data_IF_365911920186
#
_entry.id   IF_365911920186
#
_cell.length_a   1.000
_cell.length_b   1.000
_cell.length_c   1.000
_cell.angle_alpha   90.00
_cell.angle_beta   90.00
_cell.angle_gamma   90.00
#
_symmetry.space_group_name_H-M   'P 1'
#
loop_
_entity.id
_entity.type
_entity.pdbx_description
1 polymer ?
#
# COMPACT_ATOMS: atom_id res chain seq x y z
N UNK A 1 -44.35 2.78 9.24
CA UNK A 1 -43.47 0.94 9.13
C UNK A 1 -42.55 1.16 8.96
N UNK A 2 -41.52 0.90 9.97
CA UNK A 2 -40.22 0.54 9.78
C UNK A 2 -40.12 -0.98 9.91
N UNK A 3 -39.06 -1.18 8.78
CA UNK A 3 -38.86 -2.85 8.25
C UNK A 3 -38.26 -3.16 6.80
N UNK A 4 -37.61 -3.70 6.99
CA UNK A 4 -37.01 -4.21 5.16
C UNK A 4 -35.94 -3.54 4.42
N UNK A 5 -35.36 -2.56 5.25
CA UNK A 5 -33.69 -2.45 4.53
C UNK A 5 -32.47 -2.59 5.69
N UNK A 6 -32.40 -4.34 5.45
CA UNK A 6 -30.72 -4.63 5.79
C UNK A 6 -30.76 -5.88 5.41
N UNK A 7 -30.40 -6.26 4.68
CA UNK A 7 -29.90 -7.73 4.45
C UNK A 7 -29.31 -8.29 2.87
N UNK A 8 -27.62 -7.76 3.43
CA UNK A 8 -26.49 -8.78 2.38
C UNK A 8 -25.33 -7.81 2.67
N UNK A 9 -25.48 -7.03 3.45
CA UNK A 9 -24.38 -5.88 3.76
C UNK A 9 -23.18 -6.42 5.05
N UNK A 10 -23.90 -7.28 5.63
CA UNK A 10 -23.61 -7.08 7.14
C UNK A 10 -22.75 -8.17 7.29
N UNK A 11 -22.30 -9.06 5.89
CA UNK A 11 -21.50 -10.59 6.17
C UNK A 11 -20.18 -10.39 5.66
N UNK A 12 -19.66 -9.09 5.60
CA UNK A 12 -18.26 -8.88 5.02
C UNK A 12 -17.47 -8.16 5.85
N UNK A 13 -18.18 -7.64 6.89
CA UNK A 13 -17.65 -6.73 8.43
C UNK A 13 -17.26 -8.00 9.19
N UNK A 14 -17.91 -8.76 9.56
CA UNK A 14 -17.67 -9.57 10.46
C UNK A 14 -16.49 -10.62 9.79
N UNK A 15 -16.02 -10.76 8.79
CA UNK A 15 -15.05 -11.03 8.12
C UNK A 15 -13.99 -10.26 8.14
N UNK A 16 -14.16 -8.80 7.95
CA UNK A 16 -13.10 -7.87 8.53
C UNK A 16 -12.65 -8.35 10.55
N UNK A 17 -13.72 -8.06 10.72
CA UNK A 17 -12.89 -8.48 12.67
C UNK A 17 -12.71 -9.42 12.61
N UNK A 18 -13.51 -11.35 12.03
CA UNK A 18 -12.73 -12.06 12.49
C UNK A 18 -11.33 -12.50 11.88
N UNK A 19 -11.22 -12.04 10.18
CA UNK A 19 -9.87 -12.40 9.94
C UNK A 19 -8.74 -11.38 10.68
N UNK A 20 -9.59 -10.24 10.88
CA UNK A 20 -7.95 -9.28 11.93
C UNK A 20 -8.01 -9.79 13.07
N UNK A 21 -8.97 -10.07 13.91
CA UNK A 21 -9.05 -10.70 15.57
C UNK A 21 -8.41 -11.84 15.67
N UNK A 22 -8.44 -13.03 14.31
CA UNK A 22 -8.36 -14.15 14.70
C UNK A 22 -6.65 -13.69 14.04
N UNK A 23 -5.96 -13.24 12.94
CA UNK A 23 -4.82 -13.20 12.67
C UNK A 23 -3.72 -12.58 14.20
N UNK A 24 -4.49 -11.44 14.15
CA UNK A 24 -4.07 -11.05 15.35
C UNK A 24 -3.92 -11.79 16.92
N UNK A 25 -4.77 -12.74 17.00
CA UNK A 25 -4.54 -13.67 18.02
C UNK A 25 -3.12 -14.39 17.66
N UNK A 26 -2.71 -14.70 16.48
CA UNK A 26 -1.61 -15.54 15.74
C UNK A 26 -0.30 -14.65 15.98
N UNK A 27 -0.27 -13.39 16.28
CA UNK A 27 0.76 -12.54 16.12
C UNK A 27 1.19 -12.05 16.89
N UNK A 28 0.27 -11.76 17.95
CA UNK A 28 0.53 -10.87 19.42
C UNK A 28 1.13 -11.16 20.38
N UNK A 29 1.95 -12.55 20.16
CA UNK A 29 3.39 -12.35 21.57
C UNK A 29 4.06 -11.69 21.52
N UNK A 30 4.59 -10.84 20.15
CA UNK A 30 5.87 -10.32 20.57
C UNK A 30 5.77 -8.59 20.09
N UNK A 31 4.61 -7.95 19.67
CA UNK A 31 4.10 -6.95 18.69
C UNK A 31 3.70 -5.70 19.12
N UNK A 32 3.74 -5.81 20.53
CA UNK A 32 2.53 -4.49 21.45
C UNK A 32 3.06 -3.19 20.46
N UNK A 33 4.17 -2.12 20.16
CA UNK A 33 3.52 -0.87 19.60
C UNK A 33 3.02 -0.97 18.05
N UNK A 34 3.33 -1.77 17.46
CA UNK A 34 3.01 -2.27 16.25
C UNK A 34 1.26 -2.36 15.65
N UNK A 35 1.25 -3.42 16.75
CA UNK A 35 -0.67 -4.12 17.01
C UNK A 35 -1.26 -3.02 17.16
N UNK A 36 -0.86 -1.89 17.79
CA UNK A 36 -1.48 -0.38 18.18
C UNK A 36 -2.17 0.32 17.44
N UNK A 37 -1.05 0.75 16.35
CA UNK A 37 -0.89 1.13 15.32
C UNK A 37 -2.07 0.45 14.12
N UNK A 38 -2.60 -0.60 13.91
CA UNK A 38 -3.40 -1.42 13.24
C UNK A 38 -4.90 -1.23 13.93
N UNK A 39 -4.75 -1.49 15.22
CA UNK A 39 -5.98 -1.27 15.89
C UNK A 39 -6.15 -0.24 15.97
N UNK A 40 -5.53 1.28 16.12
CA UNK A 40 -6.14 2.74 16.23
C UNK A 40 -6.55 2.77 15.16
N UNK A 41 -5.82 2.51 13.85
CA UNK A 41 -6.40 3.01 12.63
C UNK A 41 -7.95 2.49 12.41
N UNK A 42 -7.82 1.40 13.07
CA UNK A 42 -9.17 0.23 12.32
C UNK A 42 -10.08 1.01 13.25
N UNK A 43 -10.07 1.32 14.76
CA UNK A 43 -10.90 1.52 15.64
C UNK A 43 -11.34 2.85 15.26
N UNK A 44 -10.31 4.15 14.53
CA UNK A 44 -10.48 5.56 13.94
C UNK A 44 -11.08 5.24 12.96
N UNK A 45 -11.31 4.11 12.30
CA UNK A 45 -12.21 3.95 10.70
C UNK A 45 -14.01 3.52 11.53
N UNK A 46 -13.77 2.90 12.26
CA UNK A 46 -14.86 2.55 12.91
C UNK A 46 -15.33 3.54 13.49
N UNK A 47 -14.55 4.74 14.08
CA UNK A 47 -15.23 5.77 14.85
C UNK A 47 -16.05 6.75 14.01
N UNK A 48 -15.06 7.43 13.09
CA UNK A 48 -15.83 8.10 11.56
C UNK A 48 -17.40 7.50 11.28
N UNK A 49 -16.94 5.89 11.25
CA UNK A 49 -18.35 5.02 10.53
C UNK A 49 -19.41 5.50 11.97
N UNK A 50 -19.31 5.00 13.15
CA UNK A 50 -20.16 5.56 14.42
C UNK A 50 -20.90 6.70 14.24
N UNK A 51 -19.85 7.75 14.17
CA UNK A 51 -20.20 9.16 14.38
C UNK A 51 -20.75 9.68 12.95
N UNK A 52 -21.20 8.90 11.38
CA UNK A 52 -21.28 9.33 10.58
C UNK A 52 -20.61 10.90 9.73
N UNK A 53 -19.97 10.78 9.98
CA UNK A 53 -18.75 12.06 9.85
C UNK A 53 -18.52 11.13 8.50
N UNK A 54 -19.39 11.32 7.52
CA UNK A 54 -18.48 10.72 6.27
C UNK A 54 -18.59 11.83 5.47
N UNK A 55 -17.13 11.89 4.44
CA UNK A 55 -17.01 13.05 3.43
C UNK A 55 -18.07 13.38 2.63
N UNK A 56 -17.93 14.32 2.27
CA UNK A 56 -19.46 15.38 1.55
C UNK A 56 -18.66 15.73 0.25
N UNK A 57 -19.31 16.32 -0.17
CA UNK A 57 -18.99 17.00 -1.50
C UNK A 57 -18.09 18.30 -1.43
N UNK A 58 -18.29 19.28 -0.19
CA UNK A 58 -17.05 20.18 -0.05
C UNK A 58 -16.05 19.84 0.80
N UNK A 59 -15.98 18.85 1.53
CA UNK A 59 -14.86 18.54 1.70
C UNK A 59 -14.03 17.54 0.69
N UNK A 60 -14.52 16.65 -0.30
CA UNK A 60 -14.40 16.25 -1.69
C UNK A 60 -13.26 17.51 -2.12
N UNK A 61 -14.11 18.52 -2.52
CA UNK A 61 -12.83 20.03 -3.12
C UNK A 61 -11.61 20.02 -2.50
N UNK A 62 -12.13 20.33 -1.22
CA UNK A 62 -10.75 20.75 -0.38
C UNK A 62 -9.42 19.86 -0.72
N UNK A 63 -9.87 18.52 -0.95
CA UNK A 63 -8.93 17.22 -0.84
C UNK A 63 -8.12 17.38 -2.99
N UNK A 64 -9.07 17.96 -3.47
CA UNK A 64 -8.73 17.56 -5.03
C UNK A 64 -7.64 19.13 -5.53
N UNK A 65 -6.69 18.91 -6.29
CA UNK A 65 -5.90 19.87 -6.67
C UNK A 65 -6.32 21.10 -7.11
N UNK A 66 -5.69 22.22 -7.14
CA UNK A 66 -6.03 22.83 -7.72
C UNK A 66 -6.10 23.13 -9.47
N UNK A 67 -6.97 23.57 -10.17
CA UNK A 67 -7.14 23.31 -11.57
C UNK A 67 -7.77 22.11 -12.10
N UNK A 68 -7.96 21.06 -10.84
CA UNK A 68 -8.61 20.08 -11.57
C UNK A 68 -9.94 20.22 -12.38
N UNK A 69 -10.76 21.02 -12.41
CA UNK A 69 -11.38 21.46 -13.54
C UNK A 69 -10.85 21.57 -15.08
N UNK A 70 -9.61 22.44 -14.87
CA UNK A 70 -9.32 22.56 -16.33
C UNK A 70 -8.68 21.40 -17.06
N UNK A 71 -8.38 20.80 -16.01
CA UNK A 71 -7.13 19.50 -16.17
C UNK A 71 -8.33 18.13 -16.79
N UNK A 72 -9.88 18.56 -16.66
CA UNK A 72 -10.79 17.67 -16.89
C UNK A 72 -10.98 17.89 -18.54
N UNK A 73 -11.22 19.34 -19.00
CA UNK A 73 -11.35 19.54 -20.40
C UNK A 73 -10.43 19.23 -20.79
N UNK A 74 -9.18 19.71 -20.67
CA UNK A 74 -7.15 19.57 -21.54
C UNK A 74 -7.58 18.56 -21.85
N UNK A 75 -7.77 17.30 -20.75
CA UNK A 75 -7.40 15.99 -20.81
C UNK A 75 -8.42 15.35 -22.05
N UNK A 76 -9.67 16.21 -22.44
CA UNK A 76 -11.04 15.75 -22.57
C UNK A 76 -11.93 14.54 -21.99
N UNK A 77 -11.36 14.56 -20.47
CA UNK A 77 -12.22 13.50 -20.20
C UNK A 77 -14.02 14.48 -20.11
N UNK A 78 -14.18 15.38 -19.95
CA UNK A 78 -15.16 16.16 -21.00
C UNK A 78 -15.26 17.01 -22.23
N UNK A 79 -16.08 16.76 -23.18
CA UNK A 79 -15.58 17.52 -24.59
C UNK A 79 -17.21 18.26 -24.84
N UNK A 80 -18.41 17.77 -24.37
CA UNK A 80 -19.32 18.33 -24.69
C UNK A 80 -20.03 18.23 -23.59
N UNK A 81 -20.77 19.18 -22.91
CA UNK A 81 -21.50 19.13 -21.72
C UNK A 81 -22.63 19.07 -21.74
N UNK A 82 -23.31 17.10 -22.19
CA UNK A 82 -24.49 16.79 -22.27
C UNK A 82 -24.85 16.29 -20.60
N UNK A 83 -25.40 15.22 -20.22
CA UNK A 83 -25.49 14.91 -18.92
C UNK A 83 -25.08 15.22 -17.60
N UNK A 84 -23.21 14.90 -18.33
CA UNK A 84 -22.49 15.34 -17.20
C UNK A 84 -22.41 16.73 -17.74
N UNK A 85 -22.54 17.59 -16.64
CA UNK A 85 -22.09 19.36 -16.83
C UNK A 85 -21.42 20.02 -16.35
N UNK A 86 -20.67 19.61 -15.22
CA UNK A 86 -19.26 19.99 -15.02
C UNK A 86 -18.04 18.63 -14.23
N UNK A 87 -16.80 19.28 -14.26
CA UNK A 87 -15.88 18.20 -13.86
C UNK A 87 -16.53 17.43 -12.40
N UNK A 88 -17.00 18.26 -11.25
CA UNK A 88 -17.08 17.47 -9.85
C UNK A 88 -17.97 16.58 -10.19
N UNK A 89 -19.01 16.67 -10.84
CA UNK A 89 -20.18 15.85 -10.87
C UNK A 89 -19.24 14.43 -11.71
N UNK A 90 -18.82 14.39 -12.57
CA UNK A 90 -18.25 13.30 -13.37
C UNK A 90 -17.59 12.68 -12.37
N UNK A 91 -16.47 13.38 -11.14
CA UNK A 91 -15.84 13.00 -10.09
C UNK A 91 -16.61 12.16 -8.74
N UNK A 92 -17.37 12.56 -8.82
CA UNK A 92 -18.47 11.94 -8.03
C UNK A 92 -18.78 10.35 -8.25
N UNK A 93 -19.05 10.59 -9.09
CA UNK A 93 -19.69 9.57 -10.39
C UNK A 93 -18.56 8.55 -10.62
N UNK A 94 -17.72 8.78 -11.02
CA UNK A 94 -16.74 7.70 -10.84
C UNK A 94 -16.08 7.26 -9.77
N UNK A 95 -15.78 8.40 -8.05
CA UNK A 95 -15.69 7.73 -7.25
C UNK A 95 -16.73 7.08 -6.48
N UNK A 96 -17.85 7.33 -6.54
CA UNK A 96 -18.86 6.21 -6.31
C UNK A 96 -18.88 5.08 -7.52
N UNK A 97 -18.61 5.03 -8.35
CA UNK A 97 -18.54 3.70 -9.03
C UNK A 97 -16.93 3.15 -8.53
N UNK A 98 -16.04 3.31 -7.86
CA UNK A 98 -15.35 2.91 -7.72
C UNK A 98 -15.19 2.68 -6.24
N UNK A 99 -16.24 2.68 -5.39
CA UNK A 99 -16.53 2.82 -3.96
C UNK A 99 -17.09 1.49 -3.84
N UNK A 100 -16.30 0.20 -3.29
CA UNK A 100 -16.91 -0.84 -3.13
C UNK A 100 -16.90 -1.59 -4.27
N UNK A 101 -18.42 -2.60 -4.09
CA UNK A 101 -19.31 -3.29 -5.21
C UNK A 101 -19.99 -2.75 -5.88
N UNK A 102 -20.14 -1.60 -6.30
CA UNK A 102 -21.29 -0.91 -6.96
C UNK A 102 -21.22 -1.45 -8.81
N UNK A 103 -22.46 -1.75 -8.94
CA UNK A 103 -22.99 -2.10 -10.10
C UNK A 103 -23.15 -0.94 -10.98
N UNK A 104 -23.20 -1.08 -12.55
CA UNK A 104 -23.72 0.47 -13.23
C UNK A 104 -25.29 0.58 -13.27
N UNK A 105 -25.72 0.16 -13.19
CA UNK A 105 -27.37 -0.03 -11.87
C UNK A 105 -27.21 1.09 -11.16
N UNK A 106 -26.19 0.93 -10.00
CA UNK A 106 -26.21 1.69 -9.01
C UNK A 106 -25.72 3.27 -9.66
N UNK A 107 -24.58 3.08 -10.17
CA UNK A 107 -23.83 4.59 -10.94
C UNK A 107 -25.29 5.10 -11.57
N UNK A 108 -26.42 4.57 -12.06
CA UNK A 108 -26.97 5.15 -13.30
C UNK A 108 -28.01 5.53 -12.12
N UNK A 109 -28.56 5.02 -10.84
CA UNK A 109 -29.58 5.79 -10.40
C UNK A 109 -28.77 6.72 -9.39
N UNK A 110 -27.01 6.71 -8.95
CA UNK A 110 -26.65 7.80 -7.85
C UNK A 110 -26.61 8.79 -9.11
N UNK A 111 -26.42 9.01 -10.37
CA UNK A 111 -26.70 9.87 -11.39
C UNK A 111 -27.71 10.67 -10.93
N UNK A 112 -29.12 9.87 -11.27
CA UNK A 112 -30.38 9.85 -11.18
C UNK A 112 -30.72 11.51 -10.13
N UNK A 113 -30.48 10.58 -8.52
CA UNK A 113 -30.73 11.37 -7.15
C UNK A 113 -29.91 12.22 -7.14
N UNK A 114 -28.63 12.26 -7.39
CA UNK A 114 -27.73 13.64 -7.44
C UNK A 114 -27.92 14.70 -8.29
N UNK A 115 -28.48 14.37 -9.10
CA UNK A 115 -29.21 15.95 -9.80
C UNK A 115 -28.54 15.72 -11.13
N UNK A 116 -27.08 15.01 -11.37
CA UNK A 116 -26.83 15.12 -12.61
C UNK A 116 -27.03 14.50 -13.82
N UNK A 117 -28.47 13.36 -13.62
CA UNK A 117 -29.19 13.19 -14.78
C UNK A 117 -29.27 12.09 -15.35
N UNK A 118 -30.24 11.63 -16.63
CA UNK A 118 -29.96 10.08 -16.86
C UNK A 118 -28.69 10.02 -17.80
N UNK A 119 -27.81 8.75 -17.27
CA UNK A 119 -26.59 8.37 -18.49
C UNK A 119 -27.26 6.61 -18.00
N UNK A 120 -26.43 5.76 -19.60
CA UNK A 120 -26.42 4.61 -19.35
C UNK A 120 -25.55 3.82 -18.96
N UNK A 121 -25.37 2.48 -18.97
CA UNK A 121 -24.09 2.10 -18.43
C UNK A 121 -23.07 2.40 -19.61
N UNK A 122 -23.28 2.02 -20.85
CA UNK A 122 -22.50 2.58 -21.90
C UNK A 122 -22.03 3.30 -22.14
N UNK A 123 -22.92 4.66 -21.72
CA UNK A 123 -22.33 5.88 -22.17
C UNK A 123 -21.59 6.14 -20.72
N UNK A 124 -21.82 5.93 -19.21
CA UNK A 124 -20.83 6.18 -18.28
C UNK A 124 -19.72 5.71 -18.67
N UNK A 125 -19.67 3.82 -18.69
CA UNK A 125 -18.11 3.19 -19.29
C UNK A 125 -17.48 4.05 -20.37
N UNK A 126 -17.80 4.64 -21.70
CA UNK A 126 -17.47 5.44 -22.71
C UNK A 126 -17.45 6.27 -21.52
N UNK A 127 -17.52 6.94 -20.70
CA UNK A 127 -16.81 8.23 -20.39
C UNK A 127 -15.83 7.98 -19.04
N UNK A 128 -15.83 6.86 -18.57
CA UNK A 128 -14.96 6.47 -17.40
C UNK A 128 -13.69 6.32 -18.32
N UNK A 129 -13.78 5.15 -18.95
CA UNK A 129 -12.23 5.27 -19.88
C UNK A 129 -11.67 5.94 -20.89
N UNK A 130 -12.41 7.48 -21.05
CA UNK A 130 -12.31 8.59 -21.24
C UNK A 130 -11.69 9.85 -20.18
N UNK A 131 -11.56 9.24 -19.15
CA UNK A 131 -11.06 9.77 -17.70
C UNK A 131 -9.89 9.38 -17.63
N UNK A 132 -9.65 8.50 -18.26
CA UNK A 132 -7.71 7.92 -17.64
C UNK A 132 -7.06 8.82 -17.78
N UNK A 133 -6.89 10.02 -18.48
CA UNK A 133 -5.67 10.58 -18.33
C UNK A 133 -5.82 12.16 -17.48
N UNK A 134 -7.86 12.17 -16.87
CA UNK A 134 -7.32 13.16 -16.17
C UNK A 134 -7.70 12.81 -14.66
N UNK A 135 -7.92 11.15 -14.90
CA UNK A 135 -7.65 10.50 -13.22
C UNK A 135 -5.99 10.85 -12.82
N UNK A 136 -5.00 10.17 -13.99
CA UNK A 136 -3.61 10.20 -13.86
C UNK A 136 -2.92 11.65 -13.40
N UNK A 137 -3.57 12.73 -14.23
CA UNK A 137 -3.23 13.90 -13.88
C UNK A 137 -3.73 14.21 -12.37
N UNK A 138 -4.69 13.64 -11.93
CA UNK A 138 -5.51 14.26 -10.41
C UNK A 138 -4.30 12.98 -9.59
N UNK A 139 -3.97 11.82 -10.04
CA UNK A 139 -3.13 11.39 -9.16
C UNK A 139 -1.79 11.80 -8.90
N UNK A 140 -1.28 12.29 -9.64
CA UNK A 140 0.17 13.23 -10.14
C UNK A 140 -0.01 14.51 -9.28
N UNK A 141 -1.00 14.98 -9.11
CA UNK A 141 -1.31 16.45 -8.74
C UNK A 141 -1.89 16.27 -7.57
N UNK A 142 -2.42 15.33 -6.60
CA UNK A 142 -2.74 15.11 -4.97
C UNK A 142 -1.31 15.40 -3.92
N UNK A 143 -1.54 16.21 -3.27
CA UNK A 143 -0.16 16.39 -3.06
C UNK A 143 -0.65 15.45 -1.17
N UNK A 144 0.52 14.67 -0.91
CA UNK A 144 0.50 13.79 0.61
C UNK A 144 -0.07 14.93 2.01
N UNK A 145 -0.64 14.16 2.82
CA UNK A 145 -0.92 14.75 4.02
C UNK A 145 -0.64 13.76 4.45
N UNK A 146 0.51 13.77 5.91
CA UNK A 146 0.39 12.93 6.84
C UNK A 146 -0.40 12.47 7.27
N UNK A 147 -0.30 11.49 7.46
CA UNK A 147 -1.30 10.61 8.38
C UNK A 147 -0.74 10.20 9.70
N UNK A 148 0.53 10.23 10.23
CA UNK A 148 0.72 9.77 11.19
C UNK A 148 1.87 11.21 11.54
N UNK A 149 2.49 11.63 12.98
CA UNK A 149 3.46 12.37 13.19
C UNK A 149 4.36 11.87 13.84
N UNK A 150 4.84 10.52 13.33
CA UNK A 150 5.74 9.83 14.47
C UNK A 150 7.15 10.58 14.56
N UNK A 151 7.86 10.55 15.56
CA UNK A 151 9.31 11.18 15.75
C UNK A 151 10.12 10.23 14.98
N UNK A 152 10.70 10.68 14.00
CA UNK A 152 11.64 9.97 13.48
C UNK A 152 12.42 9.82 14.13
N UNK A 153 13.46 8.35 14.58
CA UNK A 153 15.07 8.55 15.01
C UNK A 153 15.94 9.57 14.55
N UNK A 154 16.67 10.23 15.51
CA UNK A 154 17.38 11.04 14.99
C UNK A 154 18.27 10.88 14.15
N UNK A 155 18.49 9.37 13.98
CA UNK A 155 19.72 8.68 12.95
C UNK A 155 19.03 9.09 11.46
N UNK A 156 17.45 9.21 11.51
CA UNK A 156 16.67 9.10 10.04
C UNK A 156 16.13 9.87 10.34
N UNK A 157 16.48 11.55 10.73
CA UNK A 157 15.80 12.57 10.73
C UNK A 157 16.56 13.45 9.14
N UNK A 158 17.69 13.27 8.33
CA UNK A 158 18.37 13.33 6.69
C UNK A 158 17.61 12.44 6.35
N UNK A 159 16.91 11.35 6.75
CA UNK A 159 16.34 10.36 5.99
C UNK A 159 14.64 10.64 5.40
N UNK A 160 14.63 10.40 3.68
CA UNK A 160 13.18 10.20 3.45
C UNK A 160 13.45 9.02 3.09
N UNK A 161 12.50 8.14 4.06
CA UNK A 161 12.59 6.38 4.49
C UNK A 161 11.39 5.97 3.55
N UNK A 162 11.76 5.56 2.86
CA UNK A 162 10.64 4.80 1.72
C UNK A 162 11.00 3.43 1.79
N UNK A 163 9.55 2.34 2.29
CA UNK A 163 9.04 0.96 2.14
C UNK A 163 8.65 0.85 0.41
N UNK A 164 9.86 0.14 -0.23
CA UNK A 164 9.38 -0.39 -1.38
C UNK A 164 9.10 -1.91 -1.74
N UNK A 165 7.83 -1.89 -2.45
CA UNK A 165 7.77 -3.04 -2.96
C UNK A 165 6.59 -3.19 -4.19
N UNK A 166 6.38 -4.99 -4.36
CA UNK A 166 5.42 -4.43 -6.00
C UNK A 166 4.23 -5.29 -5.03
N UNK A 167 3.17 -5.12 -6.18
CA UNK A 167 2.07 -6.06 -5.72
C UNK A 167 1.35 -6.41 -6.81
N UNK A 168 0.70 -7.52 -7.73
CA UNK A 168 0.33 -8.23 -8.64
C UNK A 168 -1.09 -7.92 -8.47
N UNK A 169 -1.55 -7.28 -9.98
CA UNK A 169 -3.35 -7.33 -10.13
C UNK A 169 -3.79 -7.94 -10.84
N UNK A 170 -4.58 -8.64 -11.01
CA UNK A 170 -5.23 -9.47 -12.02
C UNK A 170 -6.49 -9.28 -12.44
N UNK A 171 -6.43 -9.66 -13.81
CA UNK A 171 -8.14 -9.28 -14.58
C UNK A 171 -9.22 -10.42 -14.50
N UNK A 172 -10.16 -9.88 -13.58
CA UNK A 172 -11.32 -11.20 -13.83
C UNK A 172 -12.49 -11.03 -15.23
N UNK A 173 -11.43 -12.54 -16.03
CA UNK A 173 -11.94 -13.29 -17.10
C UNK A 173 -11.92 -14.46 -17.80
N UNK A 174 -11.83 -14.62 -19.35
CA UNK A 174 -11.39 -15.47 -19.71
C UNK A 174 -9.75 -15.55 -19.92
N UNK A 175 -9.43 -14.24 -20.67
CA UNK A 175 -8.02 -13.58 -20.21
C UNK A 175 -7.63 -13.07 -19.12
N UNK A 176 -6.47 -13.55 -18.69
CA UNK A 176 -6.32 -13.22 -17.42
C UNK A 176 -4.60 -12.19 -17.56
N UNK A 177 -4.82 -11.11 -17.97
CA UNK A 177 -3.83 -9.96 -18.03
C UNK A 177 -3.26 -9.78 -16.24
N UNK A 178 -2.19 -9.45 -16.48
CA UNK A 178 -1.43 -9.83 -15.10
C UNK A 178 -0.73 -8.02 -15.05
N UNK A 179 -1.42 -7.09 -13.96
CA UNK A 179 -0.46 -5.98 -14.02
C UNK A 179 0.47 -5.80 -12.76
N UNK A 180 1.33 -4.97 -12.60
CA UNK A 180 2.30 -4.68 -11.29
C UNK A 180 1.79 -3.49 -10.85
N UNK A 181 1.59 -3.23 -9.74
CA UNK A 181 1.72 -2.19 -8.89
C UNK A 181 2.54 -2.18 -7.91
N UNK A 182 3.91 -1.49 -8.77
CA UNK A 182 4.50 -0.74 -7.72
C UNK A 182 4.68 0.52 -7.05
N UNK A 183 5.10 0.14 -5.87
CA UNK A 183 4.75 1.39 -4.66
C UNK A 183 5.74 1.76 -3.43
N UNK A 184 5.69 2.84 -3.42
CA UNK A 184 6.80 3.54 -2.46
C UNK A 184 5.71 4.28 -1.55
N UNK A 185 5.96 3.68 -0.04
CA UNK A 185 5.35 4.40 1.09
C UNK A 185 6.47 4.95 1.61
N UNK A 186 6.52 5.93 1.87
CA UNK A 186 6.77 6.91 3.04
C UNK A 186 6.52 6.52 4.49
N UNK A 187 7.76 5.95 5.30
CA UNK A 187 7.38 5.45 6.28
C UNK A 187 7.18 6.30 7.44
N UNK A 188 7.72 7.37 7.75
CA UNK A 188 6.90 8.11 8.56
C UNK A 188 5.93 9.03 8.47
N UNK A 189 5.36 9.49 7.12
CA UNK A 189 3.78 10.43 6.84
C UNK A 189 3.16 8.72 6.77
N UNK A 190 3.47 7.66 6.08
CA UNK A 190 2.69 6.53 5.63
C UNK A 190 1.56 7.16 4.91
N UNK A 191 2.12 7.85 3.90
CA UNK A 191 1.65 8.27 2.18
C UNK A 191 2.50 7.75 1.16
N UNK A 192 1.67 7.67 -0.21
CA UNK A 192 2.17 7.40 -0.79
C UNK A 192 3.26 8.16 -1.34
N UNK A 193 4.29 8.01 -1.38
CA UNK A 193 5.34 8.84 -2.60
C UNK A 193 5.59 8.61 -4.07
N UNK A 194 5.50 7.19 -4.19
CA UNK A 194 5.39 6.88 -5.53
C UNK A 194 5.18 5.72 -6.08
N UNK A 195 4.20 5.68 -6.90
CA UNK A 195 3.79 4.62 -7.54
C UNK A 195 4.23 4.03 -8.70
N UNK A 196 3.81 2.94 -9.61
CA UNK A 196 4.05 3.04 -11.27
C UNK A 196 3.14 1.38 -10.97
N UNK A 197 2.60 2.02 -12.28
CA UNK A 197 1.68 0.54 -12.67
C UNK A 197 2.02 0.05 -14.29
N UNK A 198 2.54 -0.90 -14.36
CA UNK A 198 3.26 -1.51 -15.38
C UNK A 198 2.29 -3.05 -15.85
N UNK A 199 2.48 -3.56 -16.98
CA UNK A 199 2.04 -4.62 -18.02
C UNK A 199 3.40 -5.49 -17.12
N UNK A 200 2.95 -7.13 -17.62
CA UNK A 200 3.44 -8.37 -17.34
C UNK A 200 5.07 -8.36 -17.39
N UNK A 201 5.53 -7.93 -18.32
CA UNK A 201 6.54 -7.30 -19.47
C UNK A 201 7.62 -7.16 -18.29
N UNK A 202 6.77 -6.08 -17.23
CA UNK A 202 8.05 -5.28 -16.51
C UNK A 202 7.99 -5.77 -15.29
N UNK A 203 9.04 -6.10 -15.06
CA UNK A 203 9.85 -6.89 -13.56
C UNK A 203 9.87 -6.04 -12.59
N UNK A 204 9.88 -6.45 -11.26
CA UNK A 204 9.73 -6.10 -9.92
C UNK A 204 11.50 -5.16 -10.25
N UNK A 205 11.61 -4.08 -9.83
CA UNK A 205 13.04 -3.09 -9.68
C UNK A 205 12.83 -1.93 -9.34
N UNK A 206 13.98 -1.55 -8.82
CA UNK A 206 14.47 -0.11 -8.31
C UNK A 206 14.27 1.08 -9.40
N UNK A 207 14.76 0.58 -10.38
CA UNK A 207 14.68 1.61 -11.44
C UNK A 207 13.16 1.69 -11.89
N UNK A 208 11.86 1.34 -11.32
CA UNK A 208 11.13 1.76 -11.55
C UNK A 208 10.52 3.04 -10.90
N UNK A 209 11.41 3.72 -10.14
CA UNK A 209 11.32 4.20 -8.97
C UNK A 209 11.87 5.21 -9.42
N UNK A 210 11.96 7.04 -8.76
CA UNK A 210 12.84 7.92 -9.04
C UNK A 210 13.70 8.03 -7.76
N UNK A 211 14.83 8.04 -7.52
CA UNK A 211 15.46 8.04 -6.10
C UNK A 211 16.54 9.48 -6.07
N UNK A 212 16.72 9.98 -4.71
CA UNK A 212 17.12 11.06 -5.16
C UNK A 212 18.63 10.66 -3.69
N UNK A 213 19.63 11.93 -3.67
CA UNK A 213 20.16 12.08 -2.55
C UNK A 213 19.27 12.24 -1.08
N UNK A 214 19.22 11.79 -0.02
CA UNK A 214 18.50 12.16 0.73
C UNK A 214 17.48 11.03 0.91
N UNK A 215 17.10 9.96 0.06
CA UNK A 215 16.42 9.09 0.26
C UNK A 215 16.94 7.48 0.52
N UNK A 216 16.34 6.76 1.88
CA UNK A 216 16.69 5.52 2.44
C UNK A 216 15.62 4.78 2.16
N UNK A 217 16.08 3.72 0.96
CA UNK A 217 15.30 2.76 0.29
C UNK A 217 15.01 1.34 1.31
N UNK A 218 13.89 1.30 1.69
CA UNK A 218 13.91 -0.30 2.11
C UNK A 218 13.34 -1.36 1.29
N UNK A 219 13.89 -2.40 1.31
CA UNK A 219 13.48 -3.37 0.23
C UNK A 219 13.59 -4.48 0.38
N UNK A 220 12.81 -5.32 -0.20
CA UNK A 220 12.60 -7.02 -0.17
C UNK A 220 13.77 -7.71 -0.88
N UNK A 221 13.85 -9.46 -0.72
CA UNK A 221 14.97 -9.79 -1.50
C UNK A 221 14.99 -9.86 -2.75
N UNK A 222 13.61 -9.57 -3.77
CA UNK A 222 13.86 -9.23 -5.19
C UNK A 222 14.36 -8.70 -5.30
N UNK A 223 14.92 -7.09 -4.57
CA UNK A 223 15.21 -6.13 -4.95
C UNK A 223 17.20 -6.41 -5.07
N UNK A 224 17.30 -7.33 -3.67
CA UNK A 224 18.68 -7.67 -3.64
C UNK A 224 19.69 -7.73 -4.65
N UNK A 225 19.38 -7.05 -5.62
CA UNK A 225 20.44 -7.10 -6.97
C UNK A 225 21.68 -6.04 -6.77
N UNK A 226 22.49 -6.72 -7.97
CA UNK A 226 23.85 -5.81 -8.29
C UNK A 226 23.45 -4.35 -8.52
N UNK A 227 22.41 -5.02 -9.79
CA UNK A 227 21.63 -3.20 -10.96
C UNK A 227 20.73 -2.48 -10.03
N UNK A 228 20.10 -3.25 -8.81
CA UNK A 228 19.37 -2.63 -7.72
C UNK A 228 20.04 -1.36 -7.32
N UNK A 229 21.05 -2.10 -6.58
CA UNK A 229 21.92 -1.53 -5.65
C UNK A 229 22.83 -0.01 -5.99
N UNK A 230 22.94 -0.30 -7.46
CA UNK A 230 24.32 0.68 -8.02
C UNK A 230 22.93 1.34 -8.94
N UNK A 231 21.68 1.40 -8.43
CA UNK A 231 20.59 2.50 -9.50
C UNK A 231 20.36 3.58 -8.35
N UNK A 232 20.15 3.07 -6.97
CA UNK A 232 20.18 3.63 -5.73
C UNK A 232 21.70 4.58 -5.29
N UNK A 233 22.54 4.05 -5.20
CA UNK A 233 23.81 4.14 -5.11
C UNK A 233 24.15 5.46 -6.52
N UNK A 234 24.11 5.30 -7.57
CA UNK A 234 24.31 6.29 -8.66
C UNK A 234 23.18 7.36 -8.63
N UNK A 235 22.04 7.75 -8.07
CA UNK A 235 21.15 8.44 -7.55
C UNK A 235 21.62 9.50 -6.09
N UNK A 236 22.43 8.68 -5.63
CA UNK A 236 22.85 9.35 -4.29
C UNK A 236 22.03 9.15 -3.09
N UNK A 237 21.45 7.43 -2.94
CA UNK A 237 20.62 7.35 -2.24
C UNK A 237 21.22 6.08 -1.13
N UNK A 238 20.44 5.78 0.05
CA UNK A 238 21.11 4.66 1.01
C UNK A 238 20.12 4.24 0.65
N UNK A 239 20.48 2.47 0.89
CA UNK A 239 19.47 1.39 1.41
C UNK A 239 19.59 0.68 2.06
N UNK A 240 18.59 -0.13 2.63
CA UNK A 240 19.07 -1.31 3.61
C UNK A 240 17.85 -2.81 3.11
N UNK A 241 18.40 -3.34 1.98
CA UNK A 241 18.06 -4.16 1.18
C UNK A 241 18.06 -5.89 1.80
N UNK A 242 17.14 -6.87 1.97
CA UNK A 242 16.79 -8.05 2.21
C UNK A 242 17.70 -8.71 0.82
N UNK A 243 18.70 -9.43 0.90
CA UNK A 243 19.34 -10.13 0.30
C UNK A 243 19.49 -12.08 0.07
N UNK A 244 19.14 -12.41 -1.13
CA UNK A 244 19.09 -13.82 -1.32
C UNK A 244 20.55 -14.59 -0.71
N UNK A 245 20.50 -15.84 -0.15
CA UNK A 245 21.84 -16.96 -0.10
C UNK A 245 22.44 -16.56 -1.70
N UNK A 246 23.70 -16.42 -1.26
CA UNK A 246 24.55 -16.61 -3.03
C UNK A 246 23.97 -15.54 -3.88
N UNK A 247 23.29 -14.28 -3.59
CA UNK A 247 22.92 -12.98 -4.46
C UNK A 247 23.73 -12.97 -5.63
N UNK A 248 25.03 -12.80 -5.04
CA UNK A 248 26.38 -12.40 -5.64
C UNK A 248 27.72 -12.85 -5.10
N UNK A 249 28.77 -12.79 -5.75
CA UNK A 249 30.02 -12.75 -5.19
C UNK A 249 30.44 -11.65 -3.66
N UNK A 250 30.54 -11.91 -2.88
CA UNK A 250 30.85 -10.88 -1.90
C UNK A 250 32.58 -11.06 -1.34
N UNK A 251 33.80 -9.90 -1.47
CA UNK A 251 34.66 -9.77 -1.34
C UNK A 251 34.98 -8.91 0.06
N UNK A 252 36.50 -9.50 0.70
CA UNK A 252 37.01 -8.13 1.47
C UNK A 252 37.75 -7.48 0.80
N UNK A 253 38.16 -6.58 1.72
CA UNK A 253 39.15 -5.31 0.59
C UNK A 253 40.28 -5.43 -0.05
N UNK A 254 40.77 -6.64 0.03
CA UNK A 254 41.96 -7.10 -0.60
C UNK A 254 41.21 -7.53 -2.44
N UNK A 255 39.80 -7.48 -2.31
CA UNK A 255 39.47 -8.47 -3.30
C UNK A 255 39.35 -10.11 -3.11
N UNK A 256 39.63 -10.50 -2.41
CA UNK A 256 39.57 -11.99 -1.91
C UNK A 256 38.28 -12.38 -1.61
N UNK A 257 37.64 -13.21 -2.17
CA UNK A 257 36.43 -13.72 -1.81
C UNK A 257 35.59 -14.15 -0.56
N UNK A 258 34.53 -13.50 0.00
CA UNK A 258 33.69 -14.11 1.50
C UNK A 258 33.21 -15.26 1.09
N UNK A 259 33.01 -16.20 2.11
CA UNK A 259 32.35 -17.33 1.98
C UNK A 259 31.08 -16.92 2.94
N UNK A 260 30.13 -16.54 2.30
CA UNK A 260 28.93 -15.77 3.65
C UNK A 260 28.82 -16.72 4.43
N UNK A 261 28.49 -17.98 4.84
CA UNK A 261 27.95 -19.09 5.10
C UNK A 261 28.80 -19.22 6.26
N UNK A 262 30.12 -18.65 6.26
CA UNK A 262 31.08 -19.42 7.19
C UNK A 262 31.12 -18.02 8.13
N UNK A 263 30.84 -17.07 7.72
CA UNK A 263 30.86 -16.29 8.99
C UNK A 263 29.08 -16.03 9.60
N UNK A 264 28.26 -16.58 8.66
CA UNK A 264 26.70 -16.54 9.42
C UNK A 264 26.83 -17.48 10.22
N UNK A 265 27.99 -18.64 10.21
CA UNK A 265 27.85 -19.63 11.98
C UNK A 265 28.42 -19.09 12.71
N UNK A 266 29.12 -17.36 13.08
CA UNK A 266 29.61 -16.92 14.11
C UNK A 266 28.67 -16.19 14.48
N UNK A 267 27.73 -15.36 14.21
CA UNK A 267 26.63 -14.70 14.15
C UNK A 267 25.78 -15.29 15.30
N UNK A 268 25.56 -14.56 16.03
CA UNK A 268 23.79 -15.17 17.62
C UNK A 268 23.35 -14.18 17.29
N UNK A 269 22.66 -14.44 18.67
CA UNK A 269 21.41 -13.26 18.69
C UNK A 269 21.70 -12.46 18.49
N UNK A 270 22.70 -11.52 19.04
CA UNK A 270 22.98 -10.10 19.26
C UNK A 270 23.25 -9.99 17.24
N UNK A 271 22.62 -8.47 17.15
CA UNK A 271 23.15 -7.74 15.96
C UNK A 271 24.56 -7.53 15.73
N UNK A 272 25.33 -8.06 14.41
CA UNK A 272 26.91 -8.47 13.56
C UNK A 272 26.39 -7.80 13.22
N UNK A 273 27.48 -7.57 12.37
CA UNK A 273 28.03 -6.84 11.38
C UNK A 273 28.73 -7.30 10.25
N UNK A 274 29.01 -7.25 9.04
CA UNK A 274 30.33 -7.36 8.06
C UNK A 274 30.54 -6.72 7.00
N UNK A 275 31.76 -6.06 6.95
CA UNK A 275 32.15 -5.19 5.89
C UNK A 275 32.44 -5.86 4.72
N UNK A 276 32.34 -5.74 3.80
CA UNK A 276 31.93 -6.30 2.18
C UNK A 276 32.17 -5.12 1.08
N UNK A 277 32.71 -6.09 0.38
CA UNK A 277 32.45 -5.36 -1.08
C UNK A 277 32.00 -6.48 -2.01
N UNK A 278 31.41 -5.57 -3.34
CA UNK A 278 30.31 -5.93 -4.39
C UNK A 278 31.19 -5.70 -5.66
N UNK A 279 31.25 -6.33 -6.22
CA UNK A 279 31.96 -6.09 -8.06
C UNK A 279 30.45 -5.02 -8.81
N UNK A 280 30.50 -4.00 -8.75
CA UNK A 280 29.51 -3.01 -9.89
C UNK A 280 29.49 -3.75 -11.40
N UNK A 281 28.88 -3.43 -12.13
CA UNK A 281 28.53 -3.75 -13.08
C UNK A 281 30.01 -3.42 -14.34
N UNK A 282 30.34 -2.33 -13.89
CA UNK A 282 32.02 -1.82 -14.20
C UNK A 282 33.12 -2.67 -13.81
N UNK A 283 32.85 -3.75 -12.78
CA UNK A 283 33.75 -4.67 -12.28
C UNK A 283 34.69 -4.14 -10.99
N UNK A 284 34.35 -2.50 -10.80
CA UNK A 284 34.88 -1.79 -9.48
C UNK A 284 34.15 -2.42 -7.98
N UNK A 285 35.06 -2.46 -6.86
CA UNK A 285 34.53 -2.88 -6.01
C UNK A 285 34.03 -1.49 -5.15
N UNK A 286 32.15 -2.00 -4.43
CA UNK A 286 31.78 -1.21 -4.13
C UNK A 286 31.72 -1.28 -2.45
N UNK A 287 32.15 -0.60 -1.38
CA UNK A 287 31.53 -0.95 -0.05
C UNK A 287 30.34 -1.15 0.05
N UNK A 288 30.40 -2.09 1.05
CA UNK A 288 28.80 -2.24 1.74
C UNK A 288 29.43 -2.83 3.00
N UNK A 289 27.96 -3.04 3.96
CA UNK A 289 28.01 -3.61 5.45
C UNK A 289 27.32 -5.05 5.02
N UNK A 290 26.98 -5.99 5.80
CA UNK A 290 25.97 -7.10 6.01
C UNK A 290 25.86 -6.53 7.26
N UNK A 291 24.31 -6.53 7.89
CA UNK A 291 23.99 -6.55 9.10
C UNK A 291 23.18 -7.95 9.45
N UNK A 292 23.70 -8.89 10.45
CA UNK A 292 22.53 -9.96 10.94
C UNK A 292 22.96 -10.59 11.99
N UNK A 293 21.55 -11.04 12.50
CA UNK A 293 21.14 -11.60 13.32
C UNK A 293 20.53 -12.67 13.11
N UNK A 294 20.96 -13.81 14.23
CA UNK A 294 20.60 -15.46 14.58
C UNK A 294 18.40 -15.06 14.82
N UNK A 295 17.55 -15.51 14.29
CA UNK A 295 16.36 -15.83 14.69
C UNK A 295 16.31 -16.16 16.30
N UNK A 296 15.28 -16.06 17.04
CA UNK A 296 15.30 -16.57 18.02
C UNK A 296 14.71 -18.13 17.76
N UNK A 297 15.19 -18.67 18.62
CA UNK A 297 13.71 -20.32 18.22
C UNK A 297 12.64 -20.44 18.38
N UNK A 298 12.00 -19.53 18.70
CA UNK A 298 10.66 -19.74 18.30
C UNK A 298 10.17 -19.31 16.45
N UNK A 299 11.04 -18.17 16.85
CA UNK A 299 11.01 -17.82 15.16
C UNK A 299 11.62 -18.92 14.09
N UNK A 300 12.69 -19.16 14.43
CA UNK A 300 13.39 -20.41 13.93
C UNK A 300 12.03 -21.74 13.39
N UNK A 301 11.71 -22.04 14.65
CA UNK A 301 10.18 -22.96 14.51
C UNK A 301 8.89 -23.19 13.65
N UNK A 302 8.70 -21.57 13.16
CA UNK A 302 8.08 -21.09 12.56
C UNK A 302 8.13 -21.46 11.26
N UNK A 303 9.56 -20.76 10.67
CA UNK A 303 10.17 -20.93 9.76
C UNK A 303 10.67 -22.49 9.12
N UNK A 304 10.86 -23.25 9.94
CA UNK A 304 10.43 -24.28 9.83
C UNK A 304 9.33 -25.27 9.15
N UNK A 305 8.48 -24.83 10.18
CA UNK A 305 7.03 -25.18 9.75
C UNK A 305 6.46 -24.37 8.12
N UNK A 306 7.05 -22.81 7.44
CA UNK A 306 6.86 -22.78 6.57
C UNK A 306 7.24 -22.96 5.29
N UNK A 307 8.96 -23.41 5.77
CA UNK A 307 9.89 -23.94 4.79
C UNK A 307 8.87 -25.31 4.14
N UNK A 308 8.26 -26.39 5.17
CA UNK A 308 8.21 -27.48 4.91
C UNK A 308 6.78 -27.26 4.23
N UNK A 309 5.58 -26.72 4.42
CA UNK A 309 5.06 -26.04 4.13
C UNK A 309 4.74 -25.84 2.33
N UNK A 310 5.90 -24.90 1.89
CA UNK A 310 6.54 -24.12 1.19
C UNK A 310 6.78 -25.65 -0.10
N UNK A 311 7.94 -26.18 0.74
CA UNK A 311 8.52 -27.03 0.11
C UNK A 311 6.98 -28.45 -0.70
N UNK A 312 6.31 -28.78 0.01
CA UNK A 312 5.03 -29.84 -0.01
C UNK A 312 4.48 -28.73 -1.51
N UNK A 313 4.09 -27.61 -1.21
CA UNK A 313 3.14 -26.71 -2.13
C UNK A 313 3.67 -26.52 -3.53
N UNK A 314 5.12 -26.45 -3.72
CA UNK A 314 6.36 -26.19 -4.87
C UNK A 314 6.31 -27.38 -5.32
N UNK A 315 6.54 -28.54 -4.57
CA UNK A 315 7.11 -30.04 -4.55
C UNK A 315 8.63 -29.81 -5.04
N UNK A 316 9.33 -29.38 -4.09
CA UNK A 316 10.64 -28.87 -4.25
C UNK A 316 11.42 -29.01 -3.36
N UNK A 317 12.55 -29.23 -3.09
CA UNK A 317 13.24 -29.78 -1.91
C UNK A 317 14.31 -27.72 -1.90
N UNK A 318 14.20 -27.58 -0.83
CA UNK A 318 15.37 -26.46 -0.59
C UNK A 318 16.69 -26.97 -0.30
N UNK A 319 17.98 -26.38 -0.61
CA UNK A 319 18.71 -26.77 -0.72
C UNK A 319 19.47 -26.87 1.14
N UNK A 320 20.50 -27.69 1.83
CA UNK A 320 20.27 -27.41 3.38
C UNK A 320 20.91 -26.39 3.78
N UNK A 321 22.05 -25.74 2.82
CA UNK A 321 22.47 -24.12 3.01
C UNK A 321 21.51 -23.62 2.88
N UNK A 322 20.54 -23.44 1.95
CA UNK A 322 19.24 -22.02 2.42
C UNK A 322 18.65 -22.50 3.24
N UNK A 323 18.09 -23.69 3.71
CA UNK A 323 17.44 -23.83 5.24
C UNK A 323 18.62 -23.35 6.11
N UNK A 324 19.79 -23.45 6.15
CA UNK A 324 20.88 -22.87 7.13
C UNK A 324 20.34 -21.51 6.71
N UNK A 325 20.78 -20.55 5.87
CA UNK A 325 20.34 -19.39 5.85
C UNK A 325 19.01 -18.68 6.70
N UNK A 326 17.84 -19.58 6.55
CA UNK A 326 16.59 -19.24 6.93
C UNK A 326 16.67 -18.89 8.72
N UNK A 327 17.99 -19.27 9.39
CA UNK A 327 17.50 -19.37 11.23
C UNK A 327 18.39 -17.71 10.98
N UNK A 328 19.11 -17.31 9.93
CA UNK A 328 19.05 -16.15 10.23
C UNK A 328 18.29 -14.72 9.87
N UNK A 329 18.38 -13.73 9.92
CA UNK A 329 17.54 -12.33 9.46
C UNK A 329 18.94 -11.41 8.95
N UNK A 330 19.00 -11.16 7.63
CA UNK A 330 20.26 -10.68 7.25
C UNK A 330 19.98 -9.40 6.12
N UNK A 331 20.56 -8.49 5.85
CA UNK A 331 20.27 -7.27 4.96
C UNK A 331 21.57 -6.49 4.79
N UNK A 332 21.80 -5.64 3.55
CA UNK A 332 22.75 -5.54 3.12
C UNK A 332 22.70 -3.97 2.79
N UNK A 333 23.24 -3.16 3.22
CA UNK A 333 22.85 -1.50 3.33
C UNK A 333 24.70 -0.97 3.18
N UNK A 334 24.06 0.34 2.56
CA UNK A 334 24.94 1.61 2.28
C UNK A 334 25.15 2.70 3.29
N UNK A 335 24.79 2.84 4.38
CA UNK A 335 24.56 3.16 5.25
C UNK A 335 26.22 3.08 6.03
N UNK A 336 26.62 4.20 6.97
CA UNK A 336 28.15 3.79 7.63
C UNK A 336 28.06 3.36 8.43
N UNK A 337 28.71 3.38 9.42
CA UNK A 337 29.52 2.39 10.56
C UNK A 337 28.69 3.20 11.89
N UNK A 338 28.73 4.34 11.90
CA UNK A 338 27.77 5.28 13.03
C UNK A 338 26.58 4.55 13.14
N UNK A 339 25.74 4.11 12.23
CA UNK A 339 24.42 3.33 12.67
C UNK A 339 24.54 2.49 13.24
N UNK A 340 24.17 1.51 13.74
CA UNK A 340 24.91 0.42 14.70
C UNK A 340 23.74 -1.06 13.49
N UNK A 341 24.41 -2.09 13.64
CA UNK A 341 23.56 -3.05 13.08
C UNK A 341 21.99 -3.56 13.56
N UNK A 342 22.22 -3.53 14.86
CA UNK A 342 20.64 -3.18 15.45
C UNK A 342 19.63 -1.98 15.13
N UNK A 343 20.29 -0.86 15.26
CA UNK A 343 19.31 0.09 14.20
C UNK A 343 18.91 -0.38 13.03
N UNK A 344 19.83 -0.90 11.71
CA UNK A 344 19.54 -1.03 10.49
C UNK A 344 18.75 -2.58 10.56
N UNK A 345 19.01 -2.89 11.65
CA UNK A 345 17.83 -4.85 11.54
C UNK A 345 16.31 -4.33 12.14
N UNK A 346 16.16 -3.08 12.67
CA UNK A 346 15.61 -3.08 13.79
C UNK A 346 14.29 -1.67 12.72
N UNK A 347 15.07 -0.99 12.02
CA UNK A 347 14.47 -0.29 10.46
C UNK A 347 13.71 -0.99 9.60
N UNK A 348 14.51 -2.34 9.04
CA UNK A 348 14.22 -3.05 7.99
C UNK A 348 13.34 -4.20 8.37
N UNK A 349 12.99 -3.79 9.94
CA UNK A 349 11.45 -4.73 10.53
C UNK A 349 10.32 -3.81 9.90
N UNK A 350 10.33 -2.10 9.68
CA UNK A 350 9.42 -1.28 9.13
C UNK A 350 8.96 -1.76 7.57
N UNK A 351 9.74 -2.44 6.84
CA UNK A 351 9.28 -2.84 6.09
C UNK A 351 7.90 -3.48 5.25
N UNK A 352 7.89 -4.42 6.42
CA UNK A 352 6.13 -5.04 6.17
C UNK A 352 4.96 -3.57 5.73
N UNK A 353 5.55 -2.32 6.24
CA UNK A 353 4.11 -1.40 6.38
C UNK A 353 3.79 -1.33 4.60
N UNK A 354 4.22 -1.35 3.95
CA UNK A 354 4.01 -1.66 2.32
C UNK A 354 3.32 -3.06 2.32
N UNK A 355 3.44 -4.03 2.66
CA UNK A 355 2.40 -5.18 2.69
C UNK A 355 1.46 -4.89 3.43
N UNK A 356 1.58 -4.10 4.40
CA UNK A 356 0.08 -3.48 4.83
C UNK A 356 -1.39 -2.67 3.77
N UNK A 357 -0.35 -1.70 3.14
CA UNK A 357 -1.09 -0.69 2.20
C UNK A 357 -1.36 -1.45 1.42
N UNK A 358 -0.61 -3.05 0.76
CA UNK A 358 -0.91 -3.85 -0.65
C UNK A 358 -2.16 -4.51 0.19
N UNK A 359 -1.97 -4.90 1.68
CA UNK A 359 -3.38 -5.80 1.87
C UNK A 359 -4.86 -4.25 1.88
N UNK A 360 -4.78 -3.21 2.63
CA UNK A 360 -5.73 -2.07 2.54
C UNK A 360 -5.82 -2.05 1.02
N UNK A 361 -4.94 -1.73 -0.15
CA UNK A 361 -5.72 -1.56 -1.36
C UNK A 361 -6.24 -3.33 -1.92
N UNK A 362 -5.97 -4.21 -1.86
CA UNK A 362 -6.71 -5.57 -1.79
C UNK A 362 -7.74 -5.58 -2.04
N UNK A 363 -7.63 -5.21 0.08
CA UNK A 363 -9.06 -5.86 0.18
C UNK A 363 -10.19 -4.97 0.71
N UNK A 364 -10.01 -3.54 0.89
CA UNK A 364 -10.89 -2.35 1.37
C UNK A 364 -10.94 -2.36 -0.58
N UNK A 365 -10.59 -1.36 -0.86
CA UNK A 365 -10.37 -0.72 -2.29
C UNK A 365 -10.60 -2.18 -3.58
N UNK A 366 -10.41 -3.05 -3.03
CA UNK A 366 -10.85 -4.48 -3.74
C UNK A 366 -9.76 -4.15 -5.47
N UNK A 367 -8.94 -3.70 -5.17
CA UNK A 367 -7.80 -3.37 -5.75
C UNK A 367 -7.31 -4.88 -6.66
N UNK A 368 -7.31 -5.76 -5.89
CA UNK A 368 -7.02 -7.35 -6.51
C UNK A 368 -7.86 -7.72 -7.72
N UNK A 369 -8.90 -7.34 -7.92
CA UNK A 369 -9.57 -8.08 -9.12
C UNK A 369 -10.62 -6.82 -9.98
N UNK A 370 -9.32 -6.83 -11.41
CA UNK A 370 -10.48 -5.70 -11.99
C UNK A 370 -11.92 -6.61 -12.87
N UNK A 371 -12.93 -5.51 -12.92
CA UNK A 371 -14.06 -6.05 -13.10
C UNK A 371 -14.11 -6.15 -14.86
N UNK A 372 -13.30 -4.86 -15.62
CA UNK A 372 -13.09 -4.55 -17.03
C UNK A 372 -12.55 -6.07 -17.78
N UNK A 373 -12.61 -5.84 -19.19
CA UNK A 373 -12.30 -7.06 -20.34
C UNK A 373 -11.74 -5.88 -21.21
N UNK A 374 -11.34 -4.86 -21.29
CA UNK A 374 -10.56 -4.39 -22.02
C UNK A 374 -8.83 -3.40 -21.62
N UNK A 375 -7.58 -3.38 -21.79
CA UNK A 375 -6.34 -2.76 -21.79
C UNK A 375 -6.95 -1.12 -20.77
N UNK A 376 -7.76 -0.43 -21.83
CA UNK A 376 -7.94 0.88 -21.68
C UNK A 376 -8.55 1.14 -19.97
N UNK A 377 -9.95 0.04 -19.99
CA UNK A 377 -10.62 -0.06 -18.78
C UNK A 377 -9.77 -0.38 -17.85
N UNK A 378 -9.03 -1.29 -17.91
CA UNK A 378 -8.18 -1.87 -16.91
C UNK A 378 -7.48 -0.61 -16.18
N UNK A 379 -6.33 0.06 -16.60
CA UNK A 379 -5.76 1.03 -17.06
C UNK A 379 -6.41 1.70 -16.26
N UNK A 380 -7.54 2.54 -16.62
CA UNK A 380 -8.59 3.51 -16.20
C UNK A 380 -9.18 2.97 -14.58
N UNK A 381 -9.19 1.90 -14.62
CA UNK A 381 -9.85 1.57 -12.92
C UNK A 381 -8.77 1.17 -12.12
N UNK A 382 -7.84 0.43 -12.41
CA UNK A 382 -6.42 0.64 -11.58
C UNK A 382 -6.17 2.24 -11.32
N UNK A 383 -5.81 3.02 -11.91
CA UNK A 383 -5.80 4.37 -11.99
C UNK A 383 -6.76 5.18 -11.15
N UNK A 384 -8.10 5.01 -10.94
CA UNK A 384 -8.96 5.04 -10.09
C UNK A 384 -8.77 4.43 -8.71
N UNK A 385 -8.69 3.56 -8.76
CA UNK A 385 -8.45 2.99 -7.44
C UNK A 385 -7.24 3.43 -6.46
N UNK A 386 -6.28 4.06 -7.44
CA UNK A 386 -5.15 4.59 -6.67
C UNK A 386 -5.44 6.08 -6.62
N UNK A 387 -6.03 6.73 -6.86
CA UNK A 387 -6.67 7.89 -6.71
C UNK A 387 -8.03 7.98 -5.59
N UNK A 388 -8.48 7.27 -5.23
CA UNK A 388 -9.25 6.53 -3.99
C UNK A 388 -8.54 7.12 -2.49
N UNK A 389 -7.48 5.97 -2.84
CA UNK A 389 -6.45 5.67 -2.08
C UNK A 389 -5.90 6.94 -1.53
N UNK A 390 -5.37 7.98 -2.46
CA UNK A 390 -4.37 9.35 -2.26
C UNK A 390 -5.57 10.14 -1.35
N UNK A 391 -6.75 10.14 -2.06
CA UNK A 391 -7.97 11.12 -1.27
C UNK A 391 -8.07 10.23 -0.43
N UNK A 392 -7.87 9.29 -0.14
CA UNK A 392 -8.31 8.65 1.47
C UNK A 392 -6.96 8.69 2.32
N UNK A 393 -6.12 8.78 2.00
CA UNK A 393 -4.75 9.12 2.37
C UNK A 393 -4.89 10.63 3.12
N UNK A 394 -4.73 11.56 2.07
CA UNK A 394 -5.14 13.08 2.50
C UNK A 394 -6.20 13.47 3.58
N UNK A 395 -7.66 12.69 3.27
CA UNK A 395 -8.44 13.12 4.19
C UNK A 395 -8.16 12.71 5.85
N UNK A 396 -7.65 11.48 5.74
CA UNK A 396 -7.06 10.93 7.00
C UNK A 396 -6.14 11.80 8.09
N UNK A 397 -5.44 12.35 7.18
CA UNK A 397 -4.22 13.32 7.41
C UNK A 397 -4.41 14.82 7.88
N UNK A 398 -6.18 15.01 7.33
CA UNK A 398 -6.60 16.36 7.96
C UNK A 398 -7.29 16.42 9.31
N UNK A 399 -8.04 14.91 9.32
CA UNK A 399 -8.63 14.49 10.64
C UNK A 399 -7.70 14.46 11.70
N UNK A 400 -7.68 15.54 12.25
CA UNK A 400 -7.16 15.43 13.74
C UNK A 400 -7.53 14.31 14.96
N UNK A 401 -6.33 13.73 15.41
CA UNK A 401 -6.89 12.62 16.28
C UNK A 401 -6.19 13.00 17.44
N UNK A 402 -6.74 13.62 18.55
CA UNK A 402 -6.58 13.78 19.90
C UNK A 402 -6.67 12.47 21.27
N UNK A 403 -5.31 12.31 21.21
CA UNK A 403 -5.19 10.76 22.39
C UNK A 403 -6.19 10.76 23.58
N UNK A 404 -7.03 12.18 23.25
CA UNK A 404 -8.26 12.29 24.79
C UNK A 404 -9.02 11.00 24.68
N UNK A 405 -8.79 9.66 24.40
CA UNK A 405 -9.73 8.82 23.93
C UNK A 405 -10.05 7.75 26.02
N UNK A 406 -8.92 8.33 26.07
CA UNK A 406 -9.23 7.72 27.90
C UNK A 406 -10.80 8.10 28.82
N UNK A 407 -11.37 8.33 28.09
CA UNK A 407 -12.82 8.72 28.92
C UNK A 407 -13.81 8.04 28.15
N UNK A 408 -13.76 6.77 27.96
CA UNK A 408 -15.19 5.99 28.34
C UNK A 408 -15.35 4.79 28.90
N UNK A 409 -15.20 4.95 30.15
CA UNK A 409 -15.29 3.70 31.15
C UNK A 409 -16.57 3.11 31.10
N UNK A 410 -17.16 2.27 29.87
CA UNK A 410 -17.52 1.39 30.12
C UNK A 410 -17.85 0.34 28.98
N UNK A 411 -17.20 -0.88 29.04
CA UNK A 411 -17.61 -2.15 27.88
C UNK A 411 -18.68 -1.99 27.73
N UNK A 412 -19.59 -1.47 26.38
CA UNK A 412 -20.85 -2.36 25.90
C UNK A 412 -20.51 -3.14 24.80
N UNK A 413 -21.07 -4.23 25.43
CA UNK A 413 -21.33 -5.05 24.48
C UNK A 413 -22.35 -4.55 23.73
N UNK A 414 -22.43 -4.85 22.29
CA UNK A 414 -23.46 -4.38 21.35
C UNK A 414 -23.81 -5.15 20.09
N UNK A 415 -25.15 -5.31 20.36
CA UNK A 415 -25.15 -5.98 18.99
C UNK A 415 -25.04 -5.69 17.88
N UNK A 416 -24.58 -6.75 16.83
CA UNK A 416 -25.15 -7.18 15.52
C UNK A 416 -24.79 -6.78 14.26
N UNK A 417 -25.50 -5.36 14.16
CA UNK A 417 -26.22 -4.98 13.18
C UNK A 417 -26.26 -4.02 11.81
N UNK A 418 -25.02 -3.25 12.02
CA UNK A 418 -24.94 -2.18 11.15
C UNK A 418 -23.37 -1.65 10.60
N UNK A 419 -23.41 -1.72 9.01
CA UNK A 419 -22.50 -1.83 8.13
C UNK A 419 -21.95 0.01 7.75
N UNK A 420 -21.09 0.43 7.62
CA UNK A 420 -20.46 1.20 7.43
C UNK A 420 -19.91 1.80 5.87
N UNK A 421 -19.86 3.01 5.47
CA UNK A 421 -19.74 3.39 4.43
C UNK A 421 -18.57 4.20 4.39
N UNK A 422 -17.69 4.75 3.59
CA UNK A 422 -16.24 6.03 4.33
C UNK A 422 -16.66 7.23 2.94
N UNK A 423 -17.56 7.40 2.22
CA UNK A 423 -17.87 8.63 1.45
C UNK A 423 -19.29 8.64 1.73
N UNK A 424 -20.29 9.71 1.88
CA UNK A 424 -21.51 9.76 1.57
C UNK A 424 -21.36 11.25 0.32
N UNK A 425 -21.63 10.66 -0.69
CA UNK A 425 -21.94 11.29 -2.03
C UNK A 425 -23.06 11.94 -2.23
N UNK A 426 -24.26 11.66 -1.08
CA UNK A 426 -25.36 12.64 -1.34
C UNK A 426 -25.59 13.89 -1.05
N UNK A 427 -26.45 14.66 -1.42
CA UNK A 427 -26.08 16.20 -1.58
C UNK A 427 -27.03 16.42 0.32
N UNK A 428 -26.28 17.18 1.38
CA UNK A 428 -27.08 17.45 2.03
C UNK A 428 -28.42 18.48 2.00
N UNK A 429 -28.66 18.93 0.61
CA UNK A 429 -29.47 19.86 0.31
C UNK A 429 -30.26 19.31 -0.69
N UNK A 430 -30.37 17.89 -0.71
CA UNK A 430 -31.42 17.23 -1.48
C UNK A 430 -32.98 17.37 -0.63
N UNK A 431 -33.60 18.63 -0.47
CA UNK A 431 -34.73 18.24 -0.46
C UNK A 431 -36.03 17.13 -0.79
N UNK A 432 -36.33 15.88 -0.38
CA UNK A 432 -37.72 15.30 -0.49
C UNK A 432 -38.58 16.08 -0.69
N UNK A 433 -38.68 15.60 -2.24
CA UNK A 433 -40.46 16.06 -2.37
C UNK A 433 -40.78 15.54 -1.33
N UNK A 434 -42.13 15.97 -0.71
CA UNK A 434 -42.55 15.27 0.49
C UNK A 434 -44.03 14.88 -0.20
N UNK A 435 -44.08 13.46 -0.11
CA UNK A 435 -45.39 13.12 -0.34
C UNK A 435 -46.05 12.56 -1.70
N UNK A 436 -46.08 10.73 -1.44
CA UNK A 436 -47.02 10.31 -2.30
C UNK A 436 -46.13 9.30 -3.42
N UNK A 437 -46.01 7.66 -3.28
CA UNK A 437 -46.63 7.03 -3.32
C UNK A 437 -45.47 6.11 -2.86
#
# INVERSE_FOLDING_TARGET
>A
MAGVRSALLITCLSKLHVVIVGQVKIILRDFAPYALTLLLQIHKIHGIIKKGDFMDTNDLIKLLPSGYEQACFDKKAITRKRTIKNPLDLLRLILFYLSGNKSLIDVSQFALISGIGKISDVGFMKRFIKCKEWIIWLTQHILPNPVIQYQKPGWLEPFQVLAIDASDIVEKGAVKRLWHLHYAVDLFSLTCSQFKITGQSTGESLKNFTLAKGCLVIADRAYGTIKSMEHCLAAGGDFIIRIKNKAFNIYDADGGKLVFTDWLRTVGETAEELNVYIRNSEKKLVPLRICACKKTKAEIAAEKVRIKKMESKKQRKLSDETVFTHNYMFVITSLPAEISAAEILSCYRLRWQVELVFKRLKSLLQLGSIPTKTEEAGEAWINGKILLSLLTEKYLGDVDFSPSWNIRSQSECMEGDEAGILYNFYDDTAKYPDGNL
#
